data_IF_677568677918
#
_entry.id   IF_677568677918
#
_cell.length_a   1.000
_cell.length_b   1.000
_cell.length_c   1.000
_cell.angle_alpha   90.00
_cell.angle_beta   90.00
_cell.angle_gamma   90.00
#
_symmetry.space_group_name_H-M   'P 1'
#
loop_
_entity.id
_entity.type
_entity.pdbx_description
1 polymer ?
#
# COMPACT_ATOMS: atom_id res chain seq x y z
N UNK A 1 3.64 -4.67 1.71
CA UNK A 1 4.71 -5.14 0.44
C UNK A 1 4.20 -4.23 -0.44
N UNK A 2 5.62 -3.70 -0.94
CA UNK A 2 5.20 -2.11 -2.04
C UNK A 2 5.69 -2.54 -3.59
N UNK A 3 5.15 -2.77 -4.60
CA UNK A 3 5.49 -3.51 -5.57
C UNK A 3 5.84 -1.89 -6.92
N UNK A 4 7.26 -1.68 -7.17
CA UNK A 4 7.76 -0.81 -7.72
C UNK A 4 8.44 -2.60 -9.04
N UNK A 5 8.18 -1.56 -10.54
CA UNK A 5 8.51 -2.18 -11.41
C UNK A 5 9.62 -0.93 -11.79
N UNK A 6 10.88 -1.61 -12.19
CA UNK A 6 11.76 -0.66 -12.56
C UNK A 6 12.24 -0.46 -13.93
N UNK A 7 12.25 0.19 -14.66
CA UNK A 7 12.77 0.38 -15.85
C UNK A 7 14.16 -0.40 -16.13
N UNK A 8 14.60 -1.11 -17.39
CA UNK A 8 16.09 -1.10 -17.10
C UNK A 8 17.10 -0.13 -17.43
N UNK A 9 16.61 0.57 -17.25
CA UNK A 9 17.71 1.89 -17.45
C UNK A 9 17.77 2.16 -15.78
N UNK A 10 17.23 1.92 -14.87
CA UNK A 10 17.19 2.30 -14.08
C UNK A 10 18.27 0.75 -12.97
N UNK A 11 18.72 0.10 -14.14
CA UNK A 11 19.56 -1.03 -13.06
C UNK A 11 20.95 -0.23 -12.86
N UNK A 12 20.93 0.64 -13.17
CA UNK A 12 22.52 1.88 -12.40
C UNK A 12 22.53 1.70 -11.07
N UNK A 13 23.76 1.91 -10.38
CA UNK A 13 24.40 1.45 -9.27
C UNK A 13 23.65 2.66 -8.32
N UNK A 14 23.37 3.70 -8.89
CA UNK A 14 22.17 4.53 -8.03
C UNK A 14 21.14 4.13 -7.68
N UNK A 15 21.09 4.01 -6.60
CA UNK A 15 20.01 3.33 -6.05
C UNK A 15 19.14 4.41 -5.69
N UNK A 16 17.87 4.47 -5.59
CA UNK A 16 16.71 5.53 -4.97
C UNK A 16 16.71 4.51 -3.99
N UNK A 17 16.79 5.15 -2.24
CA UNK A 17 15.89 4.30 -1.34
C UNK A 17 14.72 3.88 -1.49
N UNK A 18 14.19 3.30 -0.90
CA UNK A 18 12.68 3.10 -0.74
C UNK A 18 11.62 3.76 -0.68
N UNK A 19 12.53 4.50 0.11
CA UNK A 19 11.24 5.57 1.23
C UNK A 19 11.39 6.72 -0.02
N UNK A 20 12.31 7.61 -1.05
CA UNK A 20 12.36 7.94 -1.71
C UNK A 20 11.29 7.82 -3.03
N UNK A 21 11.49 6.86 -3.58
CA UNK A 21 10.77 5.98 -4.30
C UNK A 21 9.14 6.15 -3.83
N UNK A 22 9.12 5.67 -2.99
CA UNK A 22 7.45 6.22 -2.22
C UNK A 22 6.70 7.27 -2.70
N UNK A 23 7.71 8.53 -2.21
CA UNK A 23 7.98 9.66 -2.13
C UNK A 23 7.29 10.19 -3.74
N UNK A 24 7.72 9.71 -4.15
CA UNK A 24 8.32 10.08 -5.93
C UNK A 24 7.42 9.28 -7.12
N UNK A 25 6.86 8.01 -6.86
CA UNK A 25 5.86 7.16 -8.13
C UNK A 25 4.68 7.80 -7.83
N UNK A 26 3.99 8.12 -9.05
CA UNK A 26 2.53 8.71 -9.02
C UNK A 26 1.69 7.52 -8.57
N UNK A 27 1.66 6.31 -8.53
CA UNK A 27 0.90 5.06 -8.39
C UNK A 27 1.94 4.20 -7.45
N UNK A 28 1.51 4.16 -5.84
CA UNK A 28 2.17 3.27 -5.38
C UNK A 28 1.27 2.55 -4.44
N UNK A 29 1.11 1.18 -4.57
CA UNK A 29 0.64 -0.04 -3.86
C UNK A 29 0.91 -0.43 -2.95
N UNK A 30 0.14 -0.58 -1.98
CA UNK A 30 0.47 -0.95 -0.77
C UNK A 30 -0.11 -2.91 -0.64
N UNK A 31 0.44 -3.57 -0.76
CA UNK A 31 -0.13 -4.70 -0.86
C UNK A 31 0.10 -5.42 0.44
N UNK A 32 -1.14 -6.12 0.85
CA UNK A 32 -1.74 -6.72 2.62
C UNK A 32 -1.22 -5.28 3.61
N UNK A 33 -1.24 -4.03 3.59
CA UNK A 33 -0.90 -3.62 4.66
C UNK A 33 -1.58 -4.15 5.77
N UNK A 34 -0.04 -3.33 6.85
CA UNK A 34 -1.04 -4.47 8.22
C UNK A 34 -0.59 -5.38 8.37
N UNK A 35 -0.62 -6.36 7.71
CA UNK A 35 0.09 -8.22 7.65
C UNK A 35 1.42 -7.88 8.40
N UNK A 36 2.50 -7.55 8.13
CA UNK A 36 3.46 -7.57 8.50
C UNK A 36 4.22 -6.08 9.32
N UNK A 37 5.80 -5.90 9.12
CA UNK A 37 6.17 -5.21 9.77
C UNK A 37 5.47 -4.28 11.09
N UNK A 38 5.18 -4.04 12.07
CA UNK A 38 4.37 -3.01 12.59
C UNK A 38 5.28 -2.23 13.79
N UNK A 39 6.35 -1.93 13.50
CA UNK A 39 7.29 -1.38 14.20
C UNK A 39 7.09 0.34 14.85
N UNK A 40 7.75 0.76 15.61
CA UNK A 40 7.74 2.12 16.13
C UNK A 40 8.03 2.92 14.23
N UNK A 41 9.20 2.59 13.87
CA UNK A 41 10.15 2.95 13.32
C UNK A 41 9.37 2.79 11.48
N UNK A 42 8.64 2.01 11.57
CA UNK A 42 8.02 1.43 9.93
C UNK A 42 6.23 2.68 9.88
N UNK A 43 5.97 2.63 11.24
CA UNK A 43 4.82 3.03 11.26
C UNK A 43 5.08 4.48 11.19
N UNK A 44 5.98 5.63 11.88
CA UNK A 44 6.65 6.94 11.23
C UNK A 44 6.75 7.11 10.03
N UNK A 45 7.83 6.19 9.41
CA UNK A 45 8.02 6.13 7.77
C UNK A 45 6.93 6.19 7.47
N UNK A 46 5.69 5.06 7.20
CA UNK A 46 4.45 4.88 6.57
C UNK A 46 3.65 6.52 6.97
N UNK A 47 3.39 6.76 8.34
CA UNK A 47 3.07 8.04 8.11
C UNK A 47 3.61 9.55 7.39
N UNK A 48 5.08 9.49 7.61
CA UNK A 48 5.42 10.31 6.53
C UNK A 48 5.07 10.29 5.27
N UNK A 49 5.01 8.83 4.55
CA UNK A 49 4.88 8.86 3.04
C UNK A 49 3.42 9.08 2.52
N UNK A 50 2.95 9.08 4.13
CA UNK A 50 1.27 9.20 3.49
C UNK A 50 1.13 10.61 3.39
N UNK A 51 1.39 10.92 4.13
CA UNK A 51 1.03 12.46 4.48
C UNK A 51 2.09 13.07 3.35
N UNK A 52 3.29 13.17 2.42
CA UNK A 52 3.99 13.99 1.31
C UNK A 52 3.17 13.40 0.54
N UNK A 53 2.45 12.00 0.11
CA UNK A 53 2.02 11.73 -1.09
C UNK A 53 0.89 12.17 -1.15
N UNK A 54 0.15 12.21 0.01
CA UNK A 54 -1.25 13.50 0.47
C UNK A 54 -1.12 14.95 -0.37
N UNK A 55 -0.39 15.38 -0.20
CA UNK A 55 -0.04 16.76 -0.46
C UNK A 55 0.58 17.16 -1.63
N UNK A 56 1.04 16.17 -2.37
CA UNK A 56 1.49 15.74 -3.72
C UNK A 56 0.78 15.40 -4.50
N UNK A 57 -0.56 14.59 -3.87
CA UNK A 57 -1.44 14.67 -5.24
C UNK A 57 -1.60 13.40 -5.99
N UNK A 58 -0.73 12.72 -4.84
CA UNK A 58 -0.22 11.40 -5.84
C UNK A 58 -1.44 10.11 -5.23
N UNK A 59 -1.40 9.12 -6.64
CA UNK A 59 -2.33 7.76 -6.07
C UNK A 59 -2.08 6.81 -5.25
N UNK A 60 -2.34 6.68 -4.46
CA UNK A 60 -2.01 5.68 -3.50
C UNK A 60 -3.18 4.30 -3.56
N UNK A 61 -2.51 3.03 -3.33
CA UNK A 61 -3.94 2.11 -3.44
C UNK A 61 -2.94 0.59 -2.54
N UNK A 62 -4.34 0.48 -1.75
CA UNK A 62 -4.02 -0.33 -0.55
C UNK A 62 -4.57 -1.58 -0.76
N UNK A 63 -4.11 -2.61 -0.74
CA UNK A 63 -4.89 -4.17 -0.21
C UNK A 63 -4.63 -4.32 1.03
N UNK A 64 -5.78 -5.15 1.48
CA UNK A 64 -5.88 -5.57 3.13
C UNK A 64 -7.02 -6.62 2.88
N UNK A 65 -6.40 -7.76 4.23
CA UNK A 65 -7.48 -8.49 4.56
C UNK A 65 -7.91 -8.26 5.63
N UNK A 66 -7.82 -7.08 6.70
CA UNK A 66 -8.36 -6.48 7.74
C UNK A 66 -9.41 -5.35 7.34
N UNK A 67 -10.28 -5.27 8.88
CA UNK A 67 -11.08 -4.35 9.19
C UNK A 67 -10.65 -3.64 9.15
N UNK A 68 -11.30 -2.54 8.90
CA UNK A 68 -11.01 -0.83 9.77
C UNK A 68 -10.68 -0.69 10.98
N UNK A 69 -11.22 -1.56 11.88
CA UNK A 69 -10.64 -1.88 13.34
C UNK A 69 -9.41 -2.84 13.59
N UNK A 70 -9.54 -3.89 12.88
CA UNK A 70 -7.95 -4.39 12.98
C UNK A 70 -7.29 -4.00 12.36
N UNK A 71 -7.15 -2.47 11.38
CA UNK A 71 -6.14 -1.78 10.90
C UNK A 71 -5.73 -0.52 11.76
N UNK A 72 -6.98 -0.86 12.35
CA UNK A 72 -6.56 0.79 13.82
C UNK A 72 -5.66 -0.14 14.54
N UNK A 73 -5.73 -1.37 15.10
CA UNK A 73 -5.00 -1.64 15.81
C UNK A 73 -3.43 -2.35 15.86
N UNK A 74 -3.12 -2.60 14.14
CA UNK A 74 -1.87 -2.93 13.36
C UNK A 74 -1.12 -1.30 13.39
N UNK A 75 -1.79 -0.45 13.00
CA UNK A 75 -1.40 0.41 12.11
C UNK A 75 -1.38 1.51 13.31
N UNK A 76 -2.25 2.41 13.31
CA UNK A 76 -3.08 3.43 14.50
C UNK A 76 -3.95 4.24 13.91
N UNK A 77 -4.51 5.02 14.63
CA UNK A 77 -5.91 5.54 13.89
C UNK A 77 -5.67 6.56 13.02
N UNK A 78 -4.16 7.60 13.36
CA UNK A 78 -3.83 8.08 12.44
C UNK A 78 -3.53 7.97 10.83
N UNK A 79 -2.78 7.01 10.86
CA UNK A 79 -2.31 6.39 9.52
C UNK A 79 -3.69 5.65 8.92
N UNK A 80 -4.52 4.90 9.55
CA UNK A 80 -5.88 4.66 8.82
C UNK A 80 -6.52 6.07 8.42
N UNK A 81 -6.42 7.20 9.05
CA UNK A 81 -7.16 8.25 8.66
C UNK A 81 -6.65 8.87 7.51
N UNK A 82 -5.47 8.94 7.43
CA UNK A 82 -4.81 8.92 5.97
C UNK A 82 -5.20 8.02 5.10
N UNK A 83 -4.89 7.12 5.02
CA UNK A 83 -5.60 5.83 4.45
C UNK A 83 -6.86 6.20 3.85
N UNK A 84 -7.33 6.29 4.22
CA UNK A 84 -8.95 7.07 3.91
C UNK A 84 -9.41 8.15 3.83
N UNK A 85 -8.61 9.10 3.66
CA UNK A 85 -8.34 10.49 2.87
C UNK A 85 -8.94 10.63 1.94
N UNK A 86 -9.68 10.86 0.91
CA UNK A 86 -10.05 11.24 -0.61
C UNK A 86 -9.83 9.71 -1.00
N UNK A 87 -10.52 8.49 -0.38
CA UNK A 87 -10.16 7.53 -0.82
C UNK A 87 -11.67 6.64 -1.29
N UNK A 88 -11.41 5.78 -2.14
CA UNK A 88 -12.76 4.95 -2.51
C UNK A 88 -12.73 3.46 -1.97
N UNK A 89 -13.34 3.14 -0.78
CA UNK A 89 -13.45 2.04 -0.63
C UNK A 89 -14.06 1.04 -1.10
N UNK A 90 -13.02 -0.11 -1.45
CA UNK A 90 -14.18 -1.32 -2.14
C UNK A 90 -13.67 -2.69 -1.97
N UNK A 91 -14.94 -3.23 -1.29
CA UNK A 91 -14.94 -4.62 -0.64
C UNK A 91 -15.58 -5.94 -1.52
N UNK A 92 -14.37 -7.00 -1.48
CA UNK A 92 -14.53 -8.01 -2.01
C UNK A 92 -15.06 -8.97 -0.83
N UNK A 93 -16.11 -9.52 -1.55
CA UNK A 93 -16.87 -10.15 -0.60
C UNK A 93 -16.92 -11.74 -1.30
N UNK A 94 -16.87 -12.70 -1.13
CA UNK A 94 -17.65 -14.50 -1.78
C UNK A 94 -16.09 -15.46 -1.40
N UNK A 95 -16.29 -16.00 -1.96
CA UNK A 95 -15.25 -17.46 -1.97
C UNK A 95 -14.32 -17.07 -2.37
N UNK A 96 -13.02 -17.79 -2.27
CA UNK A 96 -11.41 -17.75 -2.90
C UNK A 96 -11.87 -17.95 -3.93
N UNK A 97 -11.58 -17.82 -4.46
CA UNK A 97 -11.51 -17.81 -6.30
C UNK A 97 -10.30 -18.91 -6.45
N UNK A 98 -9.17 -18.87 -5.83
CA UNK A 98 -7.92 -19.58 -6.05
C UNK A 98 -8.27 -21.11 -5.95
N UNK A 99 -9.16 -21.70 -5.01
CA UNK A 99 -9.58 -22.50 -4.24
C UNK A 99 -10.55 -23.05 -5.58
N UNK A 100 -11.24 -22.55 -5.94
CA UNK A 100 -12.04 -23.11 -7.41
C UNK A 100 -11.87 -23.63 -8.69
N UNK A 101 -11.25 -22.58 -9.08
CA UNK A 101 -10.72 -22.93 -10.89
C UNK A 101 -9.52 -22.11 -11.17
N UNK A 102 -8.96 -22.47 -11.98
CA UNK A 102 -7.95 -21.26 -12.40
C UNK A 102 -8.41 -20.25 -13.55
N UNK A 103 -9.54 -20.30 -14.04
CA UNK A 103 -10.11 -19.56 -14.92
C UNK A 103 -11.05 -18.37 -14.92
N UNK A 104 -10.91 -17.97 -13.87
CA UNK A 104 -12.04 -17.03 -13.21
C UNK A 104 -10.92 -15.28 -13.64
N UNK A 105 -9.94 -15.50 -14.18
CA UNK A 105 -9.50 -14.18 -14.48
C UNK A 105 -9.20 -13.95 -15.72
N UNK A 106 -9.88 -15.09 -16.49
CA UNK A 106 -9.73 -14.50 -18.40
C UNK A 106 -10.50 -13.99 -18.59
N UNK A 107 -11.35 -13.36 -17.59
CA UNK A 107 -12.12 -11.92 -17.90
C UNK A 107 -11.48 -11.24 -18.72
#
# INVERSE_FOLDING_TARGET
MIILRRPDEWQSPITLYPLELMLRCQILLYDDIGVSDTSEAYLRDLTFVLDERIKRGLVTIYTTNLTRDELKKKLNERIVSRMLYNTDVVVFKGEDLRLKTTQYYDA
#
